data_IF_103553115223
#
_entry.id   IF_103553115223
#
_cell.length_a   1.000
_cell.length_b   1.000
_cell.length_c   1.000
_cell.angle_alpha   90.00
_cell.angle_beta   90.00
_cell.angle_gamma   90.00
#
_symmetry.space_group_name_H-M   'P 1'
#
loop_
_entity.id
_entity.type
_entity.pdbx_description
1 polymer ?
#
# COMPACT_ATOMS: atom_id res chain seq x y z
N UNK A 1 -0.44 -39.78 -12.96
CA UNK A 1 0.76 -39.28 -13.34
C UNK A 1 1.16 -39.49 -14.81
N UNK A 2 1.20 -39.69 -15.97
CA UNK A 2 1.29 -39.20 -17.02
C UNK A 2 0.47 -38.02 -17.08
N UNK A 3 -0.70 -37.70 -16.91
CA UNK A 3 -1.02 -36.09 -16.81
C UNK A 3 -0.29 -34.95 -16.37
N UNK A 4 0.38 -35.15 -14.95
CA UNK A 4 1.36 -34.32 -14.43
C UNK A 4 3.00 -34.11 -15.27
N UNK A 5 3.17 -35.04 -15.78
CA UNK A 5 4.49 -34.64 -16.64
C UNK A 5 4.11 -34.08 -17.83
N UNK A 6 3.13 -34.16 -18.67
CA UNK A 6 2.17 -33.77 -19.93
C UNK A 6 2.29 -32.20 -19.47
N UNK A 7 2.27 -31.83 -18.73
CA UNK A 7 1.70 -30.51 -18.17
C UNK A 7 3.03 -29.49 -17.83
N UNK A 8 4.25 -30.08 -17.47
CA UNK A 8 5.17 -29.85 -17.66
C UNK A 8 6.11 -29.27 -19.04
N UNK A 9 5.89 -30.11 -20.19
CA UNK A 9 6.58 -29.70 -21.29
C UNK A 9 5.43 -28.36 -21.78
N UNK A 10 4.03 -28.27 -21.30
CA UNK A 10 3.86 -27.07 -22.05
C UNK A 10 4.10 -25.96 -21.18
N UNK A 11 4.90 -25.68 -20.37
CA UNK A 11 5.49 -25.05 -19.31
C UNK A 11 6.85 -23.99 -20.82
N UNK A 12 6.95 -24.90 -21.62
CA UNK A 12 8.45 -24.40 -21.78
C UNK A 12 8.04 -23.27 -23.39
N UNK A 13 6.94 -23.19 -23.59
CA UNK A 13 6.70 -21.80 -24.40
C UNK A 13 5.94 -20.51 -23.63
N UNK A 14 5.31 -20.45 -22.24
CA UNK A 14 5.83 -18.67 -21.23
C UNK A 14 7.23 -18.91 -20.96
N UNK A 15 8.17 -19.98 -20.72
CA UNK A 15 9.22 -19.44 -20.43
C UNK A 15 10.11 -19.10 -20.94
N UNK A 16 10.03 -19.80 -22.25
CA UNK A 16 10.75 -19.19 -23.62
C UNK A 16 10.13 -17.98 -23.84
N UNK A 17 8.60 -17.53 -24.07
CA UNK A 17 8.71 -16.24 -24.58
C UNK A 17 9.19 -15.09 -23.24
N UNK A 18 9.00 -15.66 -21.62
CA UNK A 18 9.70 -14.78 -20.75
C UNK A 18 10.87 -14.53 -20.88
N UNK A 19 11.68 -15.06 -21.15
CA UNK A 19 13.06 -15.41 -21.68
C UNK A 19 13.39 -14.43 -22.77
N UNK A 20 12.85 -14.19 -23.76
CA UNK A 20 12.99 -13.44 -25.02
C UNK A 20 12.30 -12.11 -24.34
N UNK A 21 11.69 -11.80 -23.27
CA UNK A 21 11.81 -10.80 -23.12
C UNK A 21 12.75 -9.90 -22.16
N UNK A 22 13.03 -11.11 -21.79
CA UNK A 22 14.24 -11.20 -20.21
C UNK A 22 15.29 -10.14 -21.23
N UNK A 23 15.91 -11.25 -22.17
CA UNK A 23 16.89 -11.11 -22.91
C UNK A 23 16.71 -9.34 -23.88
N UNK A 24 15.59 -9.46 -24.43
CA UNK A 24 15.24 -8.00 -25.03
C UNK A 24 15.47 -7.11 -24.07
N UNK A 25 15.11 -6.80 -22.94
CA UNK A 25 14.98 -5.85 -21.84
C UNK A 25 16.17 -5.68 -21.70
N UNK A 26 17.23 -6.64 -21.10
CA UNK A 26 18.88 -6.74 -21.22
C UNK A 26 19.51 -6.70 -22.21
N UNK A 27 19.05 -6.47 -23.60
CA UNK A 27 19.64 -5.88 -25.06
C UNK A 27 19.39 -4.03 -24.70
N UNK A 28 18.65 -3.75 -23.95
CA UNK A 28 18.01 -2.15 -24.10
C UNK A 28 18.69 -1.66 -22.60
N UNK A 29 19.60 -2.64 -22.16
CA UNK A 29 20.45 -2.22 -20.72
C UNK A 29 19.58 -2.11 -19.65
N UNK A 30 18.29 -2.48 -19.63
CA UNK A 30 17.47 -2.51 -18.44
C UNK A 30 17.40 -3.95 -17.76
N UNK A 31 18.41 -3.98 -16.97
CA UNK A 31 18.61 -5.01 -16.03
C UNK A 31 17.84 -5.75 -15.21
N UNK A 32 17.00 -4.25 -14.31
CA UNK A 32 16.22 -4.62 -13.67
C UNK A 32 14.91 -5.44 -14.45
N UNK A 33 14.00 -5.10 -15.61
CA UNK A 33 13.38 -5.63 -15.76
C UNK A 33 13.51 -7.13 -16.50
N UNK A 34 14.55 -7.46 -16.86
CA UNK A 34 15.46 -8.70 -17.88
C UNK A 34 15.46 -9.35 -16.39
N UNK A 35 16.09 -9.11 -15.09
CA UNK A 35 15.78 -9.99 -14.26
C UNK A 35 14.15 -10.37 -13.38
N UNK A 36 13.60 -9.36 -13.52
CA UNK A 36 12.09 -9.38 -13.82
C UNK A 36 11.21 -10.47 -14.11
N UNK A 37 11.30 -10.20 -15.51
CA UNK A 37 10.97 -11.18 -16.56
C UNK A 37 11.54 -12.60 -16.05
N UNK A 38 12.97 -13.31 -15.98
CA UNK A 38 13.72 -14.22 -15.61
C UNK A 38 13.22 -15.00 -13.96
N UNK A 39 13.28 -14.02 -13.26
CA UNK A 39 12.25 -14.44 -12.08
C UNK A 39 10.60 -15.12 -12.34
N UNK A 40 10.48 -13.84 -12.88
CA UNK A 40 8.71 -15.02 -13.67
C UNK A 40 8.75 -16.75 -14.19
N UNK A 41 10.17 -16.49 -14.64
CA UNK A 41 10.30 -18.22 -14.89
C UNK A 41 10.14 -18.96 -13.79
N UNK A 42 11.22 -18.74 -13.04
CA UNK A 42 11.34 -19.35 -11.67
C UNK A 42 9.77 -19.61 -11.09
N UNK A 43 8.56 -18.46 -11.08
CA UNK A 43 7.49 -18.61 -10.56
C UNK A 43 6.32 -19.68 -11.16
N UNK A 44 6.49 -20.08 -12.44
CA UNK A 44 5.94 -20.97 -12.93
C UNK A 44 5.95 -22.38 -12.50
N UNK A 45 7.22 -22.38 -11.60
CA UNK A 45 7.12 -23.74 -10.76
C UNK A 45 6.56 -23.99 -9.48
N UNK A 46 6.45 -22.63 -9.15
CA UNK A 46 4.81 -22.37 -7.54
C UNK A 46 3.97 -23.74 -7.54
N UNK A 47 3.16 -23.69 -8.57
CA UNK A 47 1.63 -23.70 -9.22
C UNK A 47 0.64 -23.03 -8.60
N UNK A 48 1.08 -21.59 -8.25
CA UNK A 48 -0.21 -21.11 -8.00
C UNK A 48 -0.66 -20.19 -8.98
N UNK A 49 -2.43 -20.02 -8.33
CA UNK A 49 -3.36 -19.76 -9.17
C UNK A 49 -2.81 -18.26 -9.71
N UNK A 50 -2.76 -16.87 -9.11
CA UNK A 50 -2.43 -15.99 -9.27
C UNK A 50 -1.34 -15.60 -10.08
N UNK A 51 -0.42 -16.81 -10.07
CA UNK A 51 0.81 -17.10 -10.96
C UNK A 51 0.87 -16.58 -12.60
N UNK A 52 -0.49 -17.72 -12.84
CA UNK A 52 -0.99 -17.83 -14.19
C UNK A 52 -1.80 -16.68 -14.49
N UNK A 53 -2.29 -15.77 -13.97
CA UNK A 53 -2.76 -14.65 -14.20
C UNK A 53 -1.94 -13.95 -14.44
N UNK A 54 -0.41 -13.26 -13.82
CA UNK A 54 0.91 -12.43 -13.80
C UNK A 54 0.95 -12.86 -15.13
N UNK A 55 1.02 -14.07 -15.56
CA UNK A 55 2.21 -14.63 -16.50
C UNK A 55 1.31 -14.51 -18.10
N UNK A 56 0.11 -14.44 -17.90
CA UNK A 56 -0.84 -14.24 -18.75
C UNK A 56 -0.89 -12.44 -19.13
N UNK A 57 -0.87 -11.86 -18.45
CA UNK A 57 -0.31 -10.16 -18.35
C UNK A 57 0.75 -9.99 -19.26
N UNK A 58 1.38 -10.19 -18.47
CA UNK A 58 2.97 -10.46 -18.97
C UNK A 58 3.28 -10.83 -20.53
N UNK A 59 2.61 -11.70 -20.75
CA UNK A 59 2.80 -12.16 -22.59
C UNK A 59 1.88 -11.09 -23.14
N UNK A 60 0.76 -10.48 -22.68
CA UNK A 60 -0.13 -9.58 -23.53
C UNK A 60 0.50 -8.00 -23.91
N UNK A 61 1.24 -8.05 -22.65
CA UNK A 61 2.44 -6.70 -22.47
C UNK A 61 3.04 -7.17 -23.66
N UNK A 62 3.81 -8.18 -23.54
CA UNK A 62 4.84 -8.85 -24.34
C UNK A 62 4.49 -8.96 -25.98
N UNK A 63 3.56 -9.22 -26.19
CA UNK A 63 2.96 -8.46 -27.85
C UNK A 63 2.92 -7.75 -28.14
N UNK A 64 2.59 -6.63 -27.10
CA UNK A 64 3.02 -4.84 -27.54
C UNK A 64 4.29 -4.84 -27.25
N UNK A 65 5.20 -5.13 -26.56
CA UNK A 65 6.36 -4.94 -26.99
C UNK A 65 7.32 -4.92 -28.51
N UNK A 66 6.73 -6.78 -28.91
CA UNK A 66 7.17 -7.53 -29.40
C UNK A 66 6.51 -6.05 -31.24
N UNK A 67 5.16 -6.08 -31.03
CA UNK A 67 4.63 -5.81 -32.19
C UNK A 67 5.70 -3.95 -32.15
N UNK A 68 5.90 -3.42 -31.57
CA UNK A 68 6.55 -2.11 -31.39
C UNK A 68 7.85 -2.11 -31.79
N UNK A 69 8.85 -2.99 -31.30
CA UNK A 69 10.13 -3.66 -31.89
C UNK A 69 10.01 -4.06 -33.26
N UNK A 70 8.77 -4.78 -33.69
CA UNK A 70 8.98 -5.21 -34.90
C UNK A 70 8.62 -4.18 -36.01
N UNK A 71 8.07 -3.12 -35.80
CA UNK A 71 7.64 -1.55 -36.38
C UNK A 71 9.31 -1.06 -36.38
N UNK A 72 9.61 -0.25 -34.95
CA UNK A 72 10.68 0.61 -35.27
C UNK A 72 11.80 -0.37 -35.65
N UNK A 73 12.27 -1.68 -35.91
CA UNK A 73 13.32 -2.15 -36.56
C UNK A 73 13.63 -2.43 -37.56
N UNK A 74 11.70 -2.51 -38.24
CA UNK A 74 11.97 -2.21 -39.81
C UNK A 74 11.85 -0.92 -40.18
N UNK A 75 11.70 -0.21 -39.80
CA UNK A 75 11.60 1.24 -40.19
C UNK A 75 12.71 1.77 -39.92
N UNK A 76 13.71 1.27 -39.41
CA UNK A 76 14.99 1.79 -39.48
C UNK A 76 15.67 1.08 -40.37
N UNK A 77 15.40 -0.05 -41.07
CA UNK A 77 15.92 -0.66 -41.57
C UNK A 77 15.80 -0.23 -42.97
N UNK A 78 14.64 0.22 -43.30
CA UNK A 78 13.43 1.02 -44.96
C UNK A 78 14.76 1.93 -44.96
N UNK A 79 14.78 2.51 -44.14
CA UNK A 79 15.15 4.39 -43.92
C UNK A 79 16.75 4.01 -44.34
N UNK A 80 17.51 2.95 -44.14
CA UNK A 80 18.89 3.12 -44.52
C UNK A 80 19.29 2.02 -45.53
N UNK A 81 17.89 1.43 -45.98
CA UNK A 81 17.92 0.65 -47.50
C UNK A 81 18.03 -0.69 -47.67
N UNK A 82 18.07 -1.07 -46.14
CA UNK A 82 18.84 -1.98 -45.54
C UNK A 82 17.40 -3.50 -45.52
N UNK A 83 18.40 -4.98 -45.89
CA UNK A 83 17.78 -5.91 -46.48
C UNK A 83 16.58 -5.99 -44.62
N UNK A 84 15.47 -5.86 -45.20
CA UNK A 84 14.50 -6.29 -43.68
C UNK A 84 13.35 -7.93 -43.72
N UNK A 85 13.12 -8.41 -45.16
CA UNK A 85 12.19 -9.65 -44.80
C UNK A 85 12.69 -10.66 -43.85
N UNK A 86 13.96 -10.44 -43.53
CA UNK A 86 14.27 -11.68 -42.46
C UNK A 86 14.23 -11.63 -41.48
N UNK A 87 14.38 -10.14 -40.33
CA UNK A 87 13.78 -9.35 -39.68
C UNK A 87 12.63 -9.40 -39.55
N UNK A 88 11.73 -9.33 -40.51
CA UNK A 88 10.40 -9.53 -40.35
C UNK A 88 10.19 -10.70 -39.87
N UNK A 89 10.58 -12.12 -40.96
CA UNK A 89 9.97 -13.13 -40.58
C UNK A 89 10.11 -13.90 -38.98
N UNK A 90 11.99 -13.58 -38.69
CA UNK A 90 12.03 -13.69 -37.15
C UNK A 90 10.93 -12.79 -36.51
N UNK A 91 10.97 -11.52 -36.49
CA UNK A 91 9.82 -11.25 -35.47
C UNK A 91 8.38 -12.05 -35.82
N UNK A 92 7.64 -12.18 -36.47
CA UNK A 92 6.79 -12.51 -36.78
C UNK A 92 7.09 -14.28 -35.81
N UNK A 93 7.65 -14.46 -36.09
CA UNK A 93 8.25 -16.20 -35.15
C UNK A 93 7.96 -15.85 -33.86
N UNK A 94 8.95 -14.74 -33.28
CA UNK A 94 8.87 -14.59 -32.06
C UNK A 94 7.18 -13.97 -31.37
N UNK A 95 6.62 -13.20 -32.12
CA UNK A 95 5.43 -12.85 -32.24
C UNK A 95 4.35 -14.00 -31.93
N UNK A 96 4.52 -15.06 -32.96
CA UNK A 96 3.73 -16.46 -32.78
C UNK A 96 4.12 -17.18 -31.98
N UNK A 97 5.43 -17.12 -31.27
CA UNK A 97 5.65 -17.77 -30.12
C UNK A 97 5.23 -17.87 -28.53
N UNK A 98 4.79 -16.10 -28.61
CA UNK A 98 4.38 -15.30 -27.53
C UNK A 98 2.81 -15.74 -27.81
N UNK A 99 1.88 -15.66 -28.91
CA UNK A 99 0.83 -15.78 -29.01
C UNK A 99 0.42 -17.43 -28.37
N UNK A 100 1.06 -18.32 -28.96
CA UNK A 100 1.35 -20.06 -28.50
C UNK A 100 1.52 -19.79 -26.88
N UNK A 101 2.50 -18.82 -26.08
CA UNK A 101 2.41 -19.18 -24.98
C UNK A 101 1.45 -18.84 -24.54
N UNK A 102 0.85 -17.42 -24.69
CA UNK A 102 -0.44 -16.78 -24.32
C UNK A 102 -1.39 -18.00 -24.26
N UNK A 103 -2.04 -18.86 -25.59
CA UNK A 103 -3.05 -19.36 -25.89
C UNK A 103 -2.99 -20.82 -25.09
N UNK A 104 -1.45 -21.20 -24.36
CA UNK A 104 -1.57 -22.49 -23.49
C UNK A 104 -1.85 -21.95 -22.55
N UNK A 105 -1.40 -20.85 -21.80
CA UNK A 105 -1.30 -20.68 -20.31
C UNK A 105 -3.54 -19.74 -19.97
N UNK A 106 -3.96 -19.56 -21.08
CA UNK A 106 -5.96 -19.90 -21.25
C UNK A 106 -6.30 -20.71 -21.02
N UNK A 107 -5.52 -21.58 -21.73
CA UNK A 107 -6.14 -23.23 -21.59
C UNK A 107 -6.43 -24.16 -20.18
N UNK A 108 -7.20 -24.67 -20.46
CA UNK A 108 -8.05 -25.85 -19.29
C UNK A 108 -6.56 -26.27 -18.80
N UNK A 109 -5.76 -27.10 -19.60
CA UNK A 109 -4.43 -28.31 -18.33
C UNK A 109 -3.67 -26.95 -17.84
N UNK A 110 -3.44 -25.95 -17.97
CA UNK A 110 -3.09 -24.66 -17.29
C UNK A 110 -3.90 -24.26 -16.44
N UNK A 111 -5.07 -24.09 -16.27
CA UNK A 111 -5.96 -23.36 -15.23
C UNK A 111 -5.71 -24.87 -14.09
N UNK A 112 -5.58 -26.46 -14.38
CA UNK A 112 -5.60 -27.62 -13.31
C UNK A 112 -4.19 -27.38 -12.96
N UNK A 113 -3.33 -26.95 -13.60
CA UNK A 113 -2.33 -26.78 -13.09
C UNK A 113 -1.69 -25.72 -12.22
N UNK A 114 -1.99 -24.93 -12.38
CA UNK A 114 -1.95 -23.55 -11.32
C UNK A 114 -3.74 -23.46 -10.36
N UNK A 115 -3.46 -24.40 -9.72
CA UNK A 115 -4.69 -24.77 -8.72
C UNK A 115 -4.33 -24.11 -7.19
N UNK A 116 -3.16 -23.98 -7.06
CA UNK A 116 -2.71 -23.97 -5.68
C UNK A 116 -3.45 -22.55 -5.03
N UNK A 117 -4.28 -22.36 -4.18
CA UNK A 117 -4.45 -20.82 -3.74
C UNK A 117 -5.72 -20.23 -4.57
N UNK A 118 -6.31 -21.34 -5.46
CA UNK A 118 -7.56 -20.41 -6.46
C UNK A 118 -8.49 -19.45 -6.07
N UNK A 119 -9.29 -19.84 -4.88
CA UNK A 119 -9.90 -18.97 -4.32
C UNK A 119 -9.71 -17.70 -3.58
N UNK A 120 -8.42 -17.21 -4.15
CA UNK A 120 -7.99 -15.79 -3.63
C UNK A 120 -6.84 -15.67 -4.76
N UNK A 121 -6.88 -16.09 -5.94
CA UNK A 121 -6.01 -15.91 -7.06
C UNK A 121 -6.12 -14.46 -7.85
N UNK A 122 -7.48 -13.86 -7.99
CA UNK A 122 -7.61 -12.63 -8.48
C UNK A 122 -7.15 -11.52 -7.22
N UNK A 123 -7.73 -11.84 -6.20
CA UNK A 123 -7.21 -10.44 -5.40
C UNK A 123 -5.64 -10.43 -5.23
N UNK A 124 -4.93 -11.66 -5.14
CA UNK A 124 -3.63 -11.80 -5.13
C UNK A 124 -2.98 -11.37 -6.60
N UNK A 125 -3.46 -11.27 -7.63
CA UNK A 125 -3.20 -11.11 -9.04
C UNK A 125 -3.24 -9.28 -9.08
N UNK A 126 -4.10 -8.93 -8.69
CA UNK A 126 -4.75 -7.57 -8.66
C UNK A 126 -3.77 -6.89 -7.60
N UNK A 127 -3.27 -7.23 -6.54
CA UNK A 127 -2.29 -6.68 -5.59
C UNK A 127 -0.99 -6.47 -6.45
N UNK A 128 -0.58 -7.54 -6.80
CA UNK A 128 0.77 -7.53 -7.34
C UNK A 128 0.64 -6.43 -8.48
N UNK A 129 -0.17 -6.20 -9.43
CA UNK A 129 -0.70 -5.51 -10.81
C UNK A 129 -0.65 -3.89 -10.60
N UNK A 130 -1.35 -3.77 -9.09
CA UNK A 130 -1.91 -2.64 -8.83
C UNK A 130 -1.05 -2.01 -8.07
N UNK A 131 0.20 -2.73 -7.54
CA UNK A 131 1.27 -1.84 -6.86
C UNK A 131 2.07 -1.72 -8.34
N UNK A 132 2.52 -2.91 -8.51
CA UNK A 132 3.42 -2.45 -10.01
C UNK A 132 2.97 -1.56 -10.94
N UNK A 133 2.24 -1.40 -11.63
CA UNK A 133 1.53 -0.49 -12.09
C UNK A 133 1.30 1.07 -11.44
N UNK A 134 1.01 1.09 -10.29
CA UNK A 134 0.97 2.19 -9.20
C UNK A 134 2.78 2.91 -8.95
N UNK A 135 3.74 1.97 -9.22
CA UNK A 135 5.11 2.20 -9.10
C UNK A 135 6.10 2.63 -10.01
N UNK A 136 5.47 1.55 -11.22
CA UNK A 136 5.54 2.05 -13.13
C UNK A 136 4.94 3.58 -12.59
N UNK A 137 4.11 3.87 -12.77
CA UNK A 137 2.89 5.02 -13.43
C UNK A 137 3.75 6.16 -12.34
N UNK A 138 4.69 6.28 -11.33
CA UNK A 138 5.20 7.13 -10.32
C UNK A 138 7.03 7.19 -11.01
N UNK A 139 7.02 6.51 -11.42
CA UNK A 139 8.55 6.10 -11.73
C UNK A 139 8.33 6.85 -13.58
N UNK A 140 7.17 6.66 -14.07
CA UNK A 140 7.30 7.56 -15.64
C UNK A 140 6.81 8.98 -15.62
N UNK A 141 6.45 9.06 -14.64
CA UNK A 141 5.81 10.75 -14.47
C UNK A 141 6.53 11.65 -13.73
N UNK A 142 7.52 10.95 -13.50
CA UNK A 142 8.40 12.03 -12.65
C UNK A 142 10.01 11.98 -12.53
N UNK A 143 10.61 13.35 -12.75
CA UNK A 143 11.36 13.61 -13.73
C UNK A 143 12.64 13.16 -13.06
N UNK A 144 12.97 12.59 -11.56
CA UNK A 144 13.61 12.13 -10.92
C UNK A 144 13.75 10.59 -10.10
N UNK A 145 15.05 9.84 -9.61
CA UNK A 145 14.68 8.39 -9.43
C UNK A 145 13.81 8.76 -7.68
N UNK A 146 12.26 8.35 -8.38
CA UNK A 146 11.25 7.91 -7.22
C UNK A 146 11.70 6.76 -6.19
N UNK A 147 12.30 5.66 -6.93
CA UNK A 147 12.16 4.44 -6.03
C UNK A 147 13.66 4.31 -5.85
N UNK A 148 14.58 3.50 -4.12
CA UNK A 148 15.67 3.82 -3.71
C UNK A 148 16.68 2.80 -4.66
N UNK A 149 16.33 1.79 -5.19
CA UNK A 149 17.44 1.15 -6.37
C UNK A 149 17.60 2.40 -7.21
N UNK A 150 16.89 2.84 -8.08
CA UNK A 150 17.38 3.79 -8.99
C UNK A 150 17.80 4.71 -8.59
N UNK A 151 18.32 5.47 -7.29
CA UNK A 151 19.63 6.08 -6.87
C UNK A 151 20.39 5.52 -6.53
N UNK A 152 20.42 4.02 -5.95
CA UNK A 152 22.22 3.94 -6.06
C UNK A 152 21.97 3.24 -7.51
N UNK A 153 21.50 2.37 -8.41
CA UNK A 153 21.48 1.66 -9.60
C UNK A 153 20.79 2.25 -10.50
N UNK A 154 21.55 2.62 -11.47
CA UNK A 154 20.92 3.32 -13.14
C UNK A 154 20.11 2.00 -13.16
N UNK A 155 18.25 1.80 -13.18
CA UNK A 155 17.93 0.94 -14.12
C UNK A 155 17.33 -0.45 -12.92
N UNK A 156 18.07 -0.34 -11.98
CA UNK A 156 17.15 -1.65 -11.26
C UNK A 156 15.70 -1.17 -10.09
N UNK A 157 15.07 -0.26 -10.70
CA UNK A 157 14.23 0.53 -10.44
C UNK A 157 12.74 -0.70 -10.79
N UNK A 158 13.08 -1.49 -11.80
CA UNK A 158 12.11 -2.45 -12.14
C UNK A 158 11.99 -3.64 -11.68
N UNK A 159 13.42 -3.88 -10.86
CA UNK A 159 13.24 -5.05 -9.85
C UNK A 159 12.99 -4.59 -8.26
N UNK A 160 12.64 -3.22 -7.97
CA UNK A 160 12.05 -3.03 -7.01
C UNK A 160 10.95 -3.15 -6.99
N UNK A 161 9.77 -2.42 -8.11
CA UNK A 161 8.96 -2.70 -8.24
C UNK A 161 8.23 -4.15 -8.42
N UNK A 162 8.93 -5.07 -8.86
CA UNK A 162 8.62 -6.58 -9.20
C UNK A 162 8.80 -7.05 -7.75
N UNK A 163 9.49 -6.80 -6.72
CA UNK A 163 9.95 -6.97 -5.23
C UNK A 163 9.11 -6.48 -4.63
N UNK A 164 8.49 -5.48 -4.60
CA UNK A 164 7.42 -4.76 -3.76
C UNK A 164 5.88 -5.79 -4.05
N UNK A 165 5.56 -5.58 -5.81
CA UNK A 165 4.68 -6.15 -5.93
C UNK A 165 4.66 -7.78 -5.49
N UNK A 166 5.71 -8.45 -5.17
CA UNK A 166 5.44 -9.68 -4.67
C UNK A 166 5.28 -9.60 -3.52
N UNK A 167 5.71 -8.80 -2.52
CA UNK A 167 5.82 -8.40 -1.18
C UNK A 167 4.24 -8.01 -0.86
N UNK A 168 3.58 -6.81 -1.92
CA UNK A 168 2.07 -6.78 -1.84
C UNK A 168 1.30 -7.98 -1.83
N UNK A 169 0.97 -9.15 -2.75
CA UNK A 169 0.27 -10.19 -2.48
C UNK A 169 0.68 -10.71 -1.84
N UNK A 170 2.05 -11.01 -1.43
CA UNK A 170 2.21 -11.87 -0.30
C UNK A 170 1.38 -11.37 1.12
N UNK A 171 1.84 -10.60 1.70
CA UNK A 171 1.06 -9.42 2.97
C UNK A 171 -0.14 -9.37 2.49
N UNK A 172 -0.72 -9.18 1.51
CA UNK A 172 -2.15 -9.15 1.39
C UNK A 172 -2.85 -10.61 1.55
N UNK A 173 -2.21 -11.76 1.03
CA UNK A 173 -2.73 -13.10 1.15
C UNK A 173 -3.00 -13.38 2.83
N UNK A 174 -2.10 -13.06 3.15
CA UNK A 174 -2.15 -12.90 4.79
C UNK A 174 -3.26 -12.63 5.72
N UNK A 175 -3.64 -11.28 4.95
CA UNK A 175 -4.44 -10.39 5.41
C UNK A 175 -5.77 -10.83 4.70
N UNK A 176 -6.07 -11.81 3.83
CA UNK A 176 -7.08 -11.58 3.14
C UNK A 176 -8.54 -12.52 4.12
N UNK A 177 -8.05 -13.35 4.96
CA UNK A 177 -8.60 -13.69 6.35
C UNK A 177 -8.80 -12.89 7.05
N UNK A 178 -10.25 -12.75 7.85
CA UNK A 178 -10.16 -12.16 8.64
C UNK A 178 -9.35 -12.38 10.23
N UNK A 179 -9.02 -13.81 10.35
CA UNK A 179 -7.85 -13.55 11.70
C UNK A 179 -6.48 -13.34 11.41
N UNK A 180 -6.21 -13.65 9.86
CA UNK A 180 -4.94 -13.08 9.43
C UNK A 180 -4.93 -12.02 9.25
N UNK A 181 -6.01 -10.44 9.05
CA UNK A 181 -6.06 -9.65 9.27
C UNK A 181 -6.02 -8.63 10.61
N UNK A 182 -6.42 -9.43 11.41
CA UNK A 182 -5.98 -9.22 12.50
C UNK A 182 -4.35 -9.18 13.53
N UNK A 183 -3.94 -10.28 12.87
CA UNK A 183 -2.67 -11.17 13.18
C UNK A 183 -1.54 -10.27 12.52
N UNK A 184 -1.50 -9.94 11.24
CA UNK A 184 -0.60 -9.83 10.35
C UNK A 184 -0.79 -7.71 10.21
N UNK A 185 -1.79 -7.50 10.27
CA UNK A 185 -2.04 -5.73 9.98
C UNK A 185 -1.11 -4.94 10.92
N UNK A 186 -1.19 -4.91 12.70
CA UNK A 186 -0.13 -4.54 13.18
C UNK A 186 1.13 -4.58 13.00
N UNK A 187 1.60 -5.65 12.59
CA UNK A 187 3.37 -6.15 12.43
C UNK A 187 3.86 -5.26 10.98
N UNK A 188 2.97 -5.75 9.77
CA UNK A 188 2.86 -5.04 8.55
C UNK A 188 3.47 -3.62 8.07
N UNK A 189 2.09 -3.00 9.44
CA UNK A 189 2.67 -1.83 9.86
C UNK A 189 3.23 -0.86 10.46
N UNK A 190 4.01 -2.38 11.80
CA UNK A 190 5.03 -1.67 12.38
C UNK A 190 6.14 -1.48 11.27
N UNK A 191 6.27 -2.65 10.33
CA UNK A 191 7.23 -2.95 9.49
C UNK A 191 7.75 -1.27 8.34
N UNK A 192 6.15 -0.72 8.39
CA UNK A 192 6.53 0.23 7.21
C UNK A 192 7.09 1.79 8.42
N UNK A 193 6.98 1.40 8.94
CA UNK A 193 7.16 2.31 10.48
C UNK A 193 8.78 2.68 10.72
N UNK A 194 9.07 0.92 11.12
CA UNK A 194 10.78 0.88 10.79
C UNK A 194 11.14 1.22 9.74
N UNK A 195 11.17 0.72 8.28
CA UNK A 195 11.77 1.20 7.60
C UNK A 195 12.01 2.46 7.15
N UNK A 196 10.60 3.40 7.16
CA UNK A 196 10.62 4.42 7.05
C UNK A 196 11.26 5.92 8.25
N UNK A 197 11.49 5.26 9.33
CA UNK A 197 12.41 5.75 10.61
C UNK A 197 13.82 5.47 10.36
N UNK A 198 13.82 4.13 9.51
CA UNK A 198 15.38 3.64 9.36
C UNK A 198 15.93 4.41 8.61
N UNK A 199 15.02 4.56 7.03
CA UNK A 199 15.58 5.26 6.14
C UNK A 199 16.18 6.63 6.80
N UNK A 200 15.02 7.33 7.21
CA UNK A 200 15.69 8.81 8.10
C UNK A 200 16.92 8.63 8.56
N UNK A 201 17.19 7.53 9.68
CA UNK A 201 18.23 7.59 10.61
C UNK A 201 19.40 7.26 9.43
N UNK A 202 19.59 7.07 8.97
CA UNK A 202 20.81 6.76 8.06
C UNK A 202 20.63 7.63 7.01
N UNK A 203 19.82 8.50 6.65
CA UNK A 203 20.13 9.90 5.75
C UNK A 203 20.65 10.61 6.70
N UNK A 204 20.31 11.05 7.77
CA UNK A 204 20.66 11.68 8.78
C UNK A 204 22.33 11.53 9.04
N UNK A 205 23.03 10.13 9.34
CA UNK A 205 23.72 9.77 9.46
C UNK A 205 24.72 10.17 8.08
N UNK A 206 24.52 10.60 7.49
CA UNK A 206 25.00 10.97 6.27
C UNK A 206 25.47 9.80 4.64
N UNK A 207 24.12 9.05 4.82
CA UNK A 207 23.74 8.73 3.83
C UNK A 207 22.64 9.43 2.66
N UNK A 208 23.00 10.43 2.42
CA UNK A 208 22.10 11.26 1.96
C UNK A 208 21.19 10.76 0.48
N UNK A 209 21.33 10.12 0.07
CA UNK A 209 20.63 9.83 -1.16
C UNK A 209 19.54 9.02 -0.53
N UNK A 210 19.41 8.68 0.71
CA UNK A 210 18.16 8.14 1.50
C UNK A 210 17.41 9.27 1.04
N UNK A 211 17.96 10.71 2.01
CA UNK A 211 16.73 11.75 1.84
C UNK A 211 16.50 12.04 0.32
N UNK A 212 15.46 12.59 -0.40
CA UNK A 212 14.81 13.44 -1.25
C UNK A 212 15.42 14.69 -1.29
N UNK A 213 15.58 15.06 -0.41
CA UNK A 213 15.33 17.00 -0.59
C UNK A 213 16.53 17.19 0.43
N UNK A 214 17.74 18.15 0.03
CA UNK A 214 18.04 18.65 1.30
C UNK A 214 17.50 19.83 2.38
N UNK A 215 16.76 19.50 2.42
CA UNK A 215 15.47 19.88 3.63
C UNK A 215 14.93 19.15 4.61
N UNK A 216 15.36 19.26 5.68
CA UNK A 216 14.62 18.16 6.60
C UNK A 216 13.20 18.40 6.85
N UNK A 217 12.89 17.13 6.16
CA UNK A 217 10.86 16.88 6.66
C UNK A 217 10.72 16.24 8.18
N UNK A 218 10.75 16.73 9.19
CA UNK A 218 10.45 16.06 10.23
C UNK A 218 8.69 15.81 10.31
N UNK A 219 9.20 13.91 10.75
CA UNK A 219 8.44 13.16 10.45
C UNK A 219 7.10 13.43 11.70
N UNK A 220 6.56 14.87 11.86
CA UNK A 220 5.74 14.45 12.77
C UNK A 220 4.38 14.41 12.19
N UNK A 221 2.90 14.29 11.97
CA UNK A 221 2.01 14.00 11.27
C UNK A 221 1.19 15.33 11.42
N UNK A 222 1.44 16.17 12.39
CA UNK A 222 0.86 17.63 12.63
C UNK A 222 1.35 18.69 11.56
N UNK A 223 2.46 18.38 11.02
CA UNK A 223 3.28 19.05 10.08
C UNK A 223 2.50 18.77 8.64
N UNK A 224 1.70 17.72 8.33
CA UNK A 224 1.04 18.05 7.06
C UNK A 224 0.51 18.75 7.07
N UNK A 225 -0.40 19.36 7.81
CA UNK A 225 -1.35 20.49 7.50
C UNK A 225 -0.74 22.20 8.11
N UNK A 226 0.53 21.51 9.24
CA UNK A 226 1.07 23.12 9.75
C UNK A 226 1.93 23.73 8.69
N UNK A 227 2.86 22.92 8.19
CA UNK A 227 3.67 22.92 7.33
C UNK A 227 3.17 23.97 6.01
N UNK A 228 2.10 23.47 4.78
CA UNK A 228 2.23 24.70 4.32
C UNK A 228 1.56 25.99 4.83
N UNK A 229 0.96 26.26 6.12
CA UNK A 229 0.33 26.84 6.77
C UNK A 229 1.68 28.38 6.57
N UNK A 230 2.74 27.86 7.34
CA UNK A 230 3.85 28.03 7.80
C UNK A 230 5.06 28.53 6.86
N UNK A 231 4.79 27.57 5.60
CA UNK A 231 5.87 28.10 4.71
C UNK A 231 5.13 28.55 3.22
N UNK A 232 3.73 28.74 3.36
CA UNK A 232 3.14 28.82 2.22
C UNK A 232 3.28 28.34 0.79
N UNK A 233 3.75 27.22 1.06
CA UNK A 233 4.15 26.07 -0.29
C UNK A 233 4.66 24.85 0.66
N UNK A 234 5.27 23.63 -0.36
CA UNK A 234 5.03 22.35 0.03
C UNK A 234 3.88 21.12 0.33
N UNK A 235 2.66 21.70 -0.54
CA UNK A 235 1.30 21.08 -0.53
C UNK A 235 1.57 19.48 -0.79
N UNK A 236 2.65 19.07 -0.98
CA UNK A 236 2.93 17.64 -1.93
C UNK A 236 2.28 16.44 -0.64
N UNK A 237 2.60 16.59 0.65
CA UNK A 237 2.28 15.60 2.12
C UNK A 237 0.80 15.78 2.08
N UNK A 238 0.16 17.19 2.19
CA UNK A 238 -1.44 17.36 1.91
C UNK A 238 -2.05 16.92 0.46
N UNK A 239 -1.39 16.57 -0.38
CA UNK A 239 -2.35 16.06 -1.53
C UNK A 239 -2.08 14.46 -1.44
N UNK A 240 -0.83 14.46 -0.98
CA UNK A 240 -0.66 13.16 -1.01
C UNK A 240 -1.61 12.34 0.20
N UNK A 241 -2.02 12.77 1.74
CA UNK A 241 -2.66 12.63 2.17
C UNK A 241 -4.49 13.08 1.90
N UNK A 242 -4.48 13.92 1.22
CA UNK A 242 -6.16 13.85 1.07
C UNK A 242 -6.53 12.73 -0.51
N UNK A 243 -5.61 12.86 -1.14
CA UNK A 243 -5.99 11.35 -2.13
C UNK A 243 -6.31 9.93 -1.36
N UNK A 244 -4.92 9.55 -0.59
CA UNK A 244 -5.01 8.60 -0.15
C UNK A 244 -6.05 8.05 1.27
N UNK A 245 -6.61 9.48 1.67
CA UNK A 245 -8.03 9.65 2.22
C UNK A 245 -9.12 9.20 2.09
N UNK A 246 -8.98 9.84 0.49
CA UNK A 246 -10.35 9.18 -0.42
C UNK A 246 -10.37 8.39 -0.86
N UNK A 247 -9.04 7.79 -1.25
CA UNK A 247 -9.39 6.17 -1.88
C UNK A 247 -9.56 4.88 -0.20
N UNK A 248 -9.46 5.25 0.93
CA UNK A 248 -9.26 4.75 1.98
C UNK A 248 -9.51 5.03 3.17
N UNK A 249 -10.32 6.08 3.10
CA UNK A 249 -11.29 6.79 4.29
C UNK A 249 -10.34 6.77 5.19
N UNK A 250 -10.89 7.08 6.50
CA UNK A 250 -9.65 6.98 7.60
C UNK A 250 -8.97 5.58 8.11
N UNK A 251 -9.17 4.89 7.22
CA UNK A 251 -8.08 3.74 7.19
C UNK A 251 -6.56 4.36 7.11
N UNK A 252 -6.40 5.33 6.76
CA UNK A 252 -4.66 6.05 6.18
C UNK A 252 -3.87 6.19 8.07
N UNK A 253 -5.13 6.90 9.12
CA UNK A 253 -4.78 6.52 10.76
C UNK A 253 -3.89 4.92 11.02
N UNK A 254 -5.04 3.89 10.34
CA UNK A 254 -5.11 2.11 10.88
C UNK A 254 -3.78 1.50 9.84
N UNK A 255 -3.25 2.11 8.86
CA UNK A 255 -2.49 1.12 8.32
C UNK A 255 -1.26 2.15 7.51
N UNK A 256 -1.58 3.19 6.94
CA UNK A 256 -0.70 3.76 6.47
C UNK A 256 0.68 5.08 6.79
N UNK A 257 -0.24 5.39 8.56
CA UNK A 257 0.49 6.52 9.36
C UNK A 257 1.28 5.43 10.44
N UNK A 258 2.91 6.02 10.21
CA UNK A 258 4.19 5.63 10.41
C UNK A 258 4.01 5.85 12.05
N UNK A 259 3.25 6.98 12.70
CA UNK A 259 3.23 7.51 14.20
C UNK A 259 1.69 6.34 14.94
N UNK A 260 1.13 6.02 14.01
CA UNK A 260 -0.12 5.87 14.50
C UNK A 260 0.53 4.24 14.85
N UNK A 261 1.54 3.98 14.18
CA UNK A 261 2.24 1.91 14.53
C UNK A 261 2.34 2.36 16.03
N UNK A 262 3.18 3.41 16.41
CA UNK A 262 3.76 3.46 17.40
C UNK A 262 2.90 3.45 18.77
N UNK A 263 1.26 4.05 18.87
CA UNK A 263 0.28 4.29 19.62
C UNK A 263 -0.06 3.04 19.69
N UNK A 264 -0.78 2.16 18.13
CA UNK A 264 -1.01 1.14 18.23
C UNK A 264 0.27 0.01 19.07
N UNK A 265 1.41 -0.33 18.98
CA UNK A 265 1.95 -0.78 19.92
C UNK A 265 2.14 -0.43 21.42
N UNK A 266 2.04 0.62 21.42
CA UNK A 266 1.94 0.76 23.29
C UNK A 266 0.39 0.55 23.74
N UNK A 267 -0.43 0.64 22.90
CA UNK A 267 -1.78 0.36 23.30
C UNK A 267 -1.96 -1.36 23.47
N UNK A 268 -0.84 -1.60 22.81
CA UNK A 268 -1.29 -3.31 23.35
C UNK A 268 -0.40 -3.93 24.01
N UNK A 269 -0.04 -3.17 25.15
CA UNK A 269 0.58 -3.94 25.88
C UNK A 269 -0.14 -3.24 26.75
N UNK A 270 -0.94 -2.79 26.76
CA UNK A 270 -1.77 -2.15 27.93
C UNK A 270 -2.95 -3.15 28.14
N UNK A 271 -3.72 -2.73 29.32
CA UNK A 271 -5.33 -3.43 28.89
C UNK A 271 -6.15 -3.52 28.20
N UNK A 272 -7.11 -4.23 27.83
CA UNK A 272 -7.94 -4.39 26.85
C UNK A 272 -8.87 -2.99 27.23
N UNK A 273 -9.27 -2.48 25.86
CA UNK A 273 -9.39 -1.33 25.73
C UNK A 273 -11.46 -1.28 25.88
N UNK A 274 -11.79 -0.30 27.10
CA UNK A 274 -12.78 -0.10 27.82
C UNK A 274 -13.34 0.89 27.30
N UNK A 275 -15.03 1.06 26.93
CA UNK A 275 -15.41 2.34 26.30
C UNK A 275 -15.34 3.31 27.07
N UNK A 276 -15.22 4.62 27.14
CA UNK A 276 -15.73 6.02 27.80
C UNK A 276 -16.30 6.74 27.47
N UNK A 277 -17.86 7.25 27.32
CA UNK A 277 -18.10 8.40 26.54
C UNK A 277 -17.41 9.45 26.94
N UNK A 278 -17.01 9.74 28.66
CA UNK A 278 -15.93 10.66 28.82
C UNK A 278 -14.97 11.26 28.42
N UNK A 279 -14.06 10.00 27.84
CA UNK A 279 -12.74 9.63 27.18
C UNK A 279 -13.63 10.27 25.85
N UNK A 280 -14.39 9.69 24.88
CA UNK A 280 -14.84 9.66 23.59
C UNK A 280 -15.36 10.97 23.31
N UNK A 281 -15.23 12.09 23.84
CA UNK A 281 -15.97 13.34 24.29
C UNK A 281 -14.42 14.43 24.52
N UNK A 282 -13.54 13.72 25.41
CA UNK A 282 -12.58 14.76 25.60
C UNK A 282 -11.45 14.44 24.36
N UNK A 283 -11.59 13.09 23.74
CA UNK A 283 -10.79 12.85 22.56
C UNK A 283 -11.23 13.57 21.45
N UNK A 284 -12.44 13.99 21.23
CA UNK A 284 -12.89 14.96 20.15
C UNK A 284 -12.42 16.31 20.29
N UNK A 285 -12.96 16.91 22.14
CA UNK A 285 -12.11 18.38 21.75
C UNK A 285 -10.77 18.24 22.22
N UNK A 286 -10.12 17.59 22.19
CA UNK A 286 -8.64 17.77 22.41
C UNK A 286 -8.12 17.74 20.98
N UNK A 287 -8.56 16.73 19.97
CA UNK A 287 -8.26 16.65 18.74
C UNK A 287 -8.12 18.22 17.67
N UNK A 288 -9.74 18.28 18.30
CA UNK A 288 -10.05 19.79 18.02
C UNK A 288 -9.34 21.07 18.11
N UNK A 289 -8.73 21.00 19.86
CA UNK A 289 -8.08 21.95 20.27
C UNK A 289 -6.21 21.94 19.98
N UNK A 290 -6.05 20.98 19.48
CA UNK A 290 -4.86 20.45 18.80
C UNK A 290 -4.86 21.21 17.82
N UNK A 291 -5.65 20.70 16.84
CA UNK A 291 -5.56 21.35 15.15
C UNK A 291 -5.56 22.64 15.57
N UNK A 292 -6.45 23.23 16.31
CA UNK A 292 -6.17 25.05 16.18
C UNK A 292 -5.23 25.90 16.87
N UNK A 293 -4.51 24.62 17.59
CA UNK A 293 -3.11 25.39 18.29
C UNK A 293 -2.33 25.41 17.10
N UNK A 294 -2.11 23.74 16.39
CA UNK A 294 -0.91 23.68 15.50
C UNK A 294 -0.84 24.94 14.27
N UNK A 295 -1.97 25.19 13.98
CA UNK A 295 -2.90 26.19 12.74
C UNK A 295 -2.62 27.49 12.94
N UNK A 296 -2.49 27.73 14.47
CA UNK A 296 -2.60 29.07 14.80
C UNK A 296 -1.22 29.59 15.40
N UNK A 297 -0.63 28.47 15.48
CA UNK A 297 0.86 28.65 15.93
C UNK A 297 1.89 28.49 14.52
N UNK A 298 1.51 27.99 13.60
CA UNK A 298 2.06 27.86 12.34
C UNK A 298 1.62 29.14 11.27
N UNK A 299 0.67 30.10 11.59
CA UNK A 299 0.05 31.10 10.97
C UNK A 299 0.98 32.07 12.12
N UNK A 300 1.03 31.99 13.26
CA UNK A 300 1.90 33.24 13.67
C UNK A 300 3.13 33.12 14.15
N UNK A 301 3.99 31.90 13.51
CA UNK A 301 5.26 32.40 13.63
C UNK A 301 5.56 33.24 12.05
N UNK A 302 4.75 32.50 10.85
CA UNK A 302 4.96 33.40 10.06
C UNK A 302 4.63 34.33 9.54
N UNK A 303 3.56 34.92 10.38
CA UNK A 303 3.52 36.24 10.51
C UNK A 303 4.72 36.76 11.20
N UNK A 304 5.17 36.61 12.44
CA UNK A 304 6.34 37.06 13.02
C UNK A 304 7.43 37.16 12.04
N UNK A 305 7.61 36.26 10.82
CA UNK A 305 8.59 36.37 10.07
C UNK A 305 9.87 34.99 11.15
N UNK A 306 9.77 34.41 11.55
CA UNK A 306 10.65 33.38 12.61
C UNK A 306 11.31 32.53 11.73
N UNK A 307 12.10 32.14 12.00
CA UNK A 307 13.60 31.39 11.16
C UNK A 307 12.73 29.73 10.99
N UNK A 308 13.03 29.08 10.37
CA UNK A 308 12.35 27.66 10.12
C UNK A 308 12.89 26.71 11.19
N UNK A 309 14.25 26.43 11.68
CA UNK A 309 14.66 26.07 12.80
C UNK A 309 14.09 26.16 13.69
N UNK A 310 13.53 27.48 14.29
CA UNK A 310 12.52 27.84 15.63
C UNK A 310 11.39 26.64 15.01
N UNK A 311 10.43 27.18 14.16
CA UNK A 311 9.40 26.00 13.47
C UNK A 311 9.84 24.76 13.79
N UNK A 312 10.64 24.05 13.24
CA UNK A 312 11.20 22.66 13.48
C UNK A 312 11.33 22.45 15.17
N UNK A 313 11.57 22.98 15.91
CA UNK A 313 11.94 23.04 17.27
C UNK A 313 10.51 22.58 18.05
N UNK A 314 9.32 23.68 17.85
CA UNK A 314 7.83 23.50 18.08
C UNK A 314 7.40 22.12 17.66
N UNK A 315 7.91 21.71 16.44
CA UNK A 315 7.74 20.77 15.41
C UNK A 315 7.84 19.15 16.61
N UNK A 316 9.51 19.54 16.88
CA UNK A 316 10.02 18.29 17.64
C UNK A 316 9.26 18.34 19.04
N UNK A 317 9.19 19.26 19.82
CA UNK A 317 8.40 19.29 21.47
C UNK A 317 6.74 18.73 20.86
N UNK A 318 6.06 19.23 19.94
CA UNK A 318 4.73 18.47 20.10
C UNK A 318 4.85 17.01 19.40
N UNK A 319 5.79 16.65 18.62
CA UNK A 319 6.25 15.06 18.18
C UNK A 319 6.47 14.18 19.47
N UNK A 320 7.50 14.75 20.55
CA UNK A 320 8.05 14.28 21.52
C UNK A 320 7.35 14.03 22.56
N UNK A 321 6.08 15.04 23.06
CA UNK A 321 4.79 14.99 24.19
C UNK A 321 3.95 14.14 23.16
N UNK A 322 3.66 13.81 21.85
CA UNK A 322 3.16 13.07 21.38
C UNK A 322 3.62 11.64 21.32
N UNK A 323 5.16 11.20 21.58
CA UNK A 323 5.62 9.84 21.81
C UNK A 323 5.36 9.71 23.30
N UNK A 324 5.46 10.83 24.08
CA UNK A 324 5.56 10.57 25.60
C UNK A 324 3.68 10.11 25.84
N UNK A 325 2.52 10.79 25.01
CA UNK A 325 1.48 10.40 25.25
C UNK A 325 1.03 8.91 25.26
N UNK A 326 1.61 8.28 24.15
CA UNK A 326 2.10 6.83 23.70
C UNK A 326 2.69 6.16 24.45
N UNK A 327 3.72 6.55 25.34
CA UNK A 327 4.67 5.74 26.11
C UNK A 327 3.80 5.37 27.45
N UNK A 328 3.24 6.47 28.06
CA UNK A 328 2.66 6.74 29.60
C UNK A 328 0.71 6.26 29.49
N UNK A 329 0.08 7.28 28.85
CA UNK A 329 -0.99 7.23 28.50
C UNK A 329 -1.56 6.33 27.74
N UNK A 330 -1.34 6.41 26.33
CA UNK A 330 -2.41 4.88 25.61
C UNK A 330 -1.34 3.50 26.15
N UNK A 331 -0.54 3.30 27.00
CA UNK A 331 -0.04 2.06 27.41
C UNK A 331 -1.08 1.41 28.76
N UNK A 332 -1.50 2.46 29.46
CA UNK A 332 -1.67 2.63 30.54
C UNK A 332 -3.72 2.20 30.27
N UNK A 333 -3.55 2.76 29.69
CA UNK A 333 -5.48 2.90 29.17
C UNK A 333 -5.78 1.75 28.02
N UNK A 334 -5.02 0.83 27.53
CA UNK A 334 -5.63 0.11 26.25
C UNK A 334 -5.98 0.82 24.92
N UNK A 335 -6.17 2.27 24.97
CA UNK A 335 -6.64 2.81 24.23
C UNK A 335 -5.47 3.65 23.14
N UNK A 336 -5.68 4.04 21.61
CA UNK A 336 -4.80 4.66 21.47
C UNK A 336 -5.04 6.05 21.19
N UNK A 337 -4.63 7.03 22.68
CA UNK A 337 -4.76 8.34 23.01
C UNK A 337 -4.27 9.04 22.35
N UNK A 338 -2.83 8.84 22.07
CA UNK A 338 -2.37 9.56 20.75
C UNK A 338 -3.21 9.84 19.45
N UNK A 339 -3.27 8.91 19.03
CA UNK A 339 -4.24 8.92 17.26
C UNK A 339 -6.11 9.82 18.04
N UNK A 340 -6.54 8.84 19.00
CA UNK A 340 -8.08 9.84 19.68
C UNK A 340 -8.04 10.83 20.04
N UNK A 341 -6.83 11.48 20.70
CA UNK A 341 -7.10 12.55 21.51
C UNK A 341 -6.26 14.08 21.55
N UNK A 342 -4.76 13.07 20.74
CA UNK A 342 -3.93 14.16 20.79
C UNK A 342 -3.59 14.69 19.02
N UNK A 343 -3.38 14.08 18.26
CA UNK A 343 -2.97 13.68 16.80
C UNK A 343 -3.96 14.37 16.06
N UNK A 344 -3.59 15.54 15.05
CA UNK A 344 -4.74 16.55 15.10
C UNK A 344 -5.14 16.09 13.50
N UNK A 345 -4.20 15.34 12.63
CA UNK A 345 -5.05 14.61 11.67
C UNK A 345 -5.48 13.17 11.71
N UNK A 346 -5.19 12.73 12.72
CA UNK A 346 -6.93 11.59 13.17
C UNK A 346 -7.93 12.28 13.25
N UNK A 347 -8.36 13.69 13.52
CA UNK A 347 -9.43 14.09 13.29
C UNK A 347 -9.80 14.52 11.56
N UNK A 348 -8.83 15.44 11.16
CA UNK A 348 -8.73 15.42 9.46
C UNK A 348 -9.02 14.52 8.72
N UNK A 349 -8.06 13.32 9.17
CA UNK A 349 -8.38 12.06 8.76
C UNK A 349 -10.05 11.28 8.67
N UNK A 350 -10.51 11.49 10.23
CA UNK A 350 -11.91 10.98 10.06
C UNK A 350 -13.11 11.58 9.72
N UNK A 351 -12.84 13.10 9.33
CA UNK A 351 -13.91 13.87 8.81
C UNK A 351 -14.08 13.75 7.25
N UNK A 352 -12.61 14.10 6.42
CA UNK A 352 -12.04 13.85 5.32
C UNK A 352 -12.47 12.68 4.78
N UNK A 353 -12.33 11.50 5.55
CA UNK A 353 -13.03 10.20 5.41
C UNK A 353 -14.34 9.51 4.94
N UNK A 354 -14.93 10.66 5.51
CA UNK A 354 -16.40 10.68 5.29
C UNK A 354 -16.92 10.79 4.16
N UNK A 355 -15.73 10.91 2.93
CA UNK A 355 -15.66 11.38 1.45
C UNK A 355 -15.54 10.26 0.86
N UNK A 356 -14.83 9.43 1.13
CA UNK A 356 -14.95 8.16 0.74
C UNK A 356 -15.66 6.99 1.05
N UNK A 357 -16.31 6.19 0.44
CA UNK A 357 -17.60 5.47 0.28
C UNK A 357 -17.33 4.26 1.72
N UNK A 358 -16.27 3.71 1.83
CA UNK A 358 -16.09 2.59 3.10
C UNK A 358 -16.70 2.90 4.40
N UNK A 359 -17.06 2.10 4.59
CA UNK A 359 -18.11 2.35 6.18
C UNK A 359 -17.92 0.57 6.90
N UNK A 360 -17.57 0.89 8.07
CA UNK A 360 -18.25 -0.51 8.92
C UNK A 360 -19.70 -0.51 9.12
N UNK A 361 -20.75 -1.49 8.82
CA UNK A 361 -21.78 -1.40 9.36
C UNK A 361 -21.91 -2.72 10.21
N UNK A 362 -23.11 -2.70 11.10
CA UNK A 362 -23.52 -3.84 11.72
C UNK A 362 -24.61 -4.23 12.08
N UNK A 363 -25.35 -5.19 11.78
CA UNK A 363 -26.68 -5.75 11.11
C UNK A 363 -27.29 -6.06 12.44
N UNK A 364 -28.91 -6.15 11.79
CA UNK A 364 -29.52 -5.51 13.09
C UNK A 364 -29.91 -7.45 14.03
N UNK A 365 -29.38 -8.20 13.37
CA UNK A 365 -29.31 -9.92 13.96
C UNK A 365 -28.05 -9.76 15.11
N UNK A 366 -26.80 -8.49 15.14
CA UNK A 366 -26.31 -8.26 16.24
C UNK A 366 -26.64 -9.23 17.40
N UNK A 367 -26.03 -10.02 18.04
CA UNK A 367 -26.31 -10.59 19.23
C UNK A 367 -25.78 -9.80 20.69
N UNK A 368 -25.69 -8.82 20.39
CA UNK A 368 -24.69 -7.79 21.62
C UNK A 368 -23.77 -8.25 22.64
N UNK A 369 -23.03 -9.15 22.05
CA UNK A 369 -22.08 -10.07 22.84
C UNK A 369 -21.03 -9.29 23.77
N UNK A 370 -21.00 -7.88 22.72
CA UNK A 370 -19.47 -6.94 23.39
C UNK A 370 -18.33 -7.41 22.96
N UNK A 371 -17.88 -8.53 22.22
CA UNK A 371 -16.63 -9.00 21.94
C UNK A 371 -15.78 -8.02 21.06
N UNK A 372 -16.74 -6.94 20.24
CA UNK A 372 -15.83 -6.16 19.27
C UNK A 372 -15.46 -5.03 20.38
N UNK A 373 -16.15 -4.71 21.58
CA UNK A 373 -15.97 -3.47 22.32
C UNK A 373 -14.38 -3.93 22.73
N UNK A 374 -13.88 -5.27 23.38
CA UNK A 374 -12.83 -5.49 23.96
C UNK A 374 -11.29 -5.59 22.56
N UNK A 375 -11.73 -5.34 21.75
CA UNK A 375 -10.53 -4.88 20.54
C UNK A 375 -11.15 -3.50 19.76
N UNK A 376 -11.92 -2.40 20.31
CA UNK A 376 -11.60 -1.35 19.84
C UNK A 376 -10.73 -0.53 20.50
N UNK A 377 -9.66 0.13 20.16
CA UNK A 377 -8.89 1.18 20.25
C UNK A 377 -8.71 2.16 20.17
N UNK A 378 -9.91 2.63 19.20
CA UNK A 378 -10.04 3.91 18.74
C UNK A 378 -11.40 4.53 19.53
N UNK A 379 -11.71 3.82 20.54
CA UNK A 379 -12.89 4.03 21.78
C UNK A 379 -14.34 4.46 20.57
N UNK A 380 -14.48 3.37 19.94
CA UNK A 380 -15.44 3.83 18.39
C UNK A 380 -16.94 3.15 18.87
N UNK A 381 -16.86 2.42 19.18
CA UNK A 381 -17.83 1.12 19.95
C UNK A 381 -18.34 1.27 21.17
N UNK A 382 -19.79 1.39 21.24
CA UNK A 382 -20.60 1.32 23.01
C UNK A 382 -21.75 0.28 22.01
N UNK A 383 -22.76 0.18 23.09
CA UNK A 383 -24.12 -0.11 23.47
C UNK A 383 -24.60 0.51 22.50
N UNK A 384 -24.73 1.94 22.84
CA UNK A 384 -25.09 2.48 21.81
C UNK A 384 -25.27 2.41 20.32
N UNK A 385 -23.94 2.39 19.73
CA UNK A 385 -23.58 2.66 18.59
C UNK A 385 -23.71 1.18 17.58
N UNK A 386 -24.44 -0.15 19.28
CA UNK A 386 -24.67 -0.79 18.26
C UNK A 386 -26.68 -0.83 17.27
N UNK A 387 -26.99 -0.10 18.68
CA UNK A 387 -28.12 0.13 18.18
C UNK A 387 -28.42 1.21 16.92
N UNK A 388 -27.33 2.13 17.15
CA UNK A 388 -27.40 2.60 15.21
C UNK A 388 -26.70 2.50 14.14
N UNK A 389 -26.08 1.29 14.35
CA UNK A 389 -25.73 0.03 13.56
C UNK A 389 -24.59 0.60 12.50
N UNK A 390 -23.45 1.48 13.66
CA UNK A 390 -22.65 2.09 13.24
C UNK A 390 -21.63 2.73 14.05
N UNK A 391 -20.17 2.15 13.93
CA UNK A 391 -19.47 2.98 14.95
C UNK A 391 -19.27 4.47 14.91
N UNK A 392 -18.42 5.41 15.74
CA UNK A 392 -18.55 6.53 16.21
C UNK A 392 -17.12 7.01 15.08
N UNK A 393 -17.27 8.38 14.81
CA UNK A 393 -16.57 9.57 14.15
C UNK A 393 -14.95 9.19 14.29
N UNK A 394 -14.36 8.64 15.80
CA UNK A 394 -12.94 7.58 15.98
C UNK A 394 -12.71 6.75 14.85
N UNK A 395 -13.80 5.99 14.08
CA UNK A 395 -13.40 4.41 13.89
C UNK A 395 -12.37 5.08 12.59
N UNK A 396 -11.38 4.12 12.67
CA UNK A 396 -10.06 4.27 11.56
C UNK A 396 -10.07 3.12 10.44
N UNK A 397 -11.16 2.67 10.37
CA UNK A 397 -11.60 1.22 9.53
C UNK A 397 -10.59 0.08 9.99
N UNK A 398 -10.23 -0.28 10.95
CA UNK A 398 -8.85 -1.03 10.91
C UNK A 398 -9.25 -2.32 10.82
N UNK A 399 -10.85 -3.19 11.30
CA UNK A 399 -11.43 -3.78 11.05
C UNK A 399 -11.47 -5.17 11.68
N UNK A 400 -9.92 -5.03 12.96
CA UNK A 400 -10.09 -5.67 14.21
C UNK A 400 -11.39 -6.17 15.08
N UNK A 401 -12.59 -5.27 14.93
CA UNK A 401 -14.07 -5.70 15.13
C UNK A 401 -14.68 -6.85 14.21
N UNK A 402 -14.46 -6.71 13.06
CA UNK A 402 -14.91 -7.40 11.98
C UNK A 402 -14.10 -8.91 12.08
N UNK A 403 -12.74 -9.00 12.70
CA UNK A 403 -12.53 -10.01 13.24
C UNK A 403 -12.69 -10.74 14.27
N UNK A 404 -13.10 -9.92 15.38
CA UNK A 404 -13.53 -10.41 16.33
C UNK A 404 -15.06 -10.93 16.81
N UNK A 405 -15.87 -10.62 15.64
CA UNK A 405 -17.65 -11.22 15.47
C UNK A 405 -17.37 -12.42 15.24
N UNK A 406 -17.62 -13.41 16.06
CA UNK A 406 -17.80 -14.91 15.52
C UNK A 406 -18.80 -14.80 14.35
N UNK A 407 -20.32 -13.93 15.09
CA UNK A 407 -21.58 -13.85 14.42
C UNK A 407 -21.47 -13.31 13.49
N UNK A 408 -20.33 -13.19 12.38
CA UNK A 408 -20.18 -11.93 11.10
C UNK A 408 -21.47 -10.89 10.88
N UNK A 409 -21.65 -10.27 12.29
CA UNK A 409 -22.79 -9.24 12.12
C UNK A 409 -22.41 -7.88 12.01
N UNK A 410 -20.49 -7.64 11.89
CA UNK A 410 -20.42 -6.61 11.84
C UNK A 410 -19.13 -6.90 10.48
N UNK A 411 -19.01 -5.43 9.48
CA UNK A 411 -18.47 -5.96 8.54
C UNK A 411 -17.88 -4.61 7.66
N UNK A 412 -17.10 -4.73 6.70
CA UNK A 412 -16.94 -3.93 6.23
C UNK A 412 -18.01 -3.21 4.92
N UNK A 413 -18.74 -2.24 4.45
CA UNK A 413 -19.52 -1.89 3.42
C UNK A 413 -18.85 -0.86 2.98
N UNK A 414 -19.45 -1.09 1.08
CA UNK A 414 -19.19 -0.16 0.21
C UNK A 414 -20.45 -0.27 -0.98
N UNK A 415 -20.92 0.59 -1.23
CA UNK A 415 -22.68 0.82 -2.19
C UNK A 415 -22.46 -0.42 -3.17
N UNK A 416 -22.88 -1.01 -3.33
CA UNK A 416 -23.01 -2.27 -4.57
C UNK A 416 -22.29 -3.73 -4.29
N UNK A 417 -21.57 -3.43 -3.38
CA UNK A 417 -20.75 -4.68 -2.93
C UNK A 417 -21.32 -5.34 -1.55
N UNK A 418 -21.56 -6.85 -1.81
CA UNK A 418 -21.32 -7.86 -0.57
C UNK A 418 -20.19 -7.33 0.62
N UNK A 419 -20.76 -7.57 1.60
CA UNK A 419 -19.48 -7.19 3.25
C UNK A 419 -18.21 -8.25 2.45
N UNK A 420 -18.25 -9.32 2.37
CA UNK A 420 -16.84 -10.08 1.59
C UNK A 420 -16.12 -9.53 0.42
N UNK A 421 -16.88 -9.22 -0.35
CA UNK A 421 -16.27 -8.26 -1.53
C UNK A 421 -16.04 -7.12 -1.19
N UNK A 422 -16.55 -6.34 -0.34
CA UNK A 422 -16.28 -4.84 0.26
C UNK A 422 -14.71 -5.11 0.90
N UNK A 423 -15.07 -5.81 1.94
CA UNK A 423 -13.38 -6.02 2.54
C UNK A 423 -12.77 -6.98 1.40
N UNK A 424 -12.65 -7.82 0.63
CA UNK A 424 -11.67 -7.66 -0.10
C UNK A 424 -10.74 -6.56 -0.80
N UNK A 425 -12.19 -6.11 -1.49
CA UNK A 425 -11.45 -4.90 -2.09
C UNK A 425 -10.57 -3.72 -1.16
N UNK A 426 -11.44 -3.42 -0.39
CA UNK A 426 -10.49 -2.53 0.58
C UNK A 426 -9.04 -3.40 1.26
N UNK A 427 -9.06 -4.42 1.42
CA UNK A 427 -7.57 -5.11 1.50
C UNK A 427 -6.95 -5.09 0.37
N UNK A 428 -7.35 -5.07 -0.62
CA UNK A 428 -6.75 -5.21 -1.92
C UNK A 428 -6.00 -3.53 -2.22
N UNK A 429 -6.82 -2.93 -1.52
CA UNK A 429 -6.50 -1.70 -1.55
C UNK A 429 -5.31 -0.83 -1.02
N UNK A 430 -5.97 -1.12 0.43
CA UNK A 430 -4.96 -0.35 1.13
C UNK A 430 -3.87 -1.08 1.63
N UNK A 431 -3.65 -2.27 1.03
CA UNK A 431 -1.86 -3.14 0.79
C UNK A 431 -1.25 -2.90 -0.37
N UNK A 432 -1.87 -2.53 -1.49
CA UNK A 432 -1.46 -2.14 -2.43
C UNK A 432 -0.60 -0.79 -2.57
N UNK A 433 -1.36 -0.34 -1.17
CA UNK A 433 -1.16 1.56 -1.36
C UNK A 433 0.23 1.64 0.07
N UNK A 434 0.06 0.11 0.91
CA UNK A 434 1.13 0.35 1.67
C UNK A 434 2.69 0.11 1.09
N UNK A 435 2.13 -0.74 -0.11
CA UNK A 435 3.42 -1.14 -0.87
C UNK A 435 4.15 -0.40 -1.78
N UNK A 436 3.50 0.22 -2.34
CA UNK A 436 3.56 1.68 -2.84
C UNK A 436 4.39 3.01 -2.19
N UNK A 437 3.66 2.93 -1.11
CA UNK A 437 4.82 3.66 0.16
C UNK A 437 5.34 3.23 0.99
N UNK A 438 5.83 1.90 0.48
CA UNK A 438 6.81 1.36 1.41
C UNK A 438 8.29 1.63 -0.21
N UNK A 439 7.85 1.84 -1.16
CA UNK A 439 8.46 1.72 -2.15
C UNK A 439 8.94 3.17 -2.53
N UNK A 440 7.92 4.00 -2.11
CA UNK A 440 8.11 5.83 -2.33
C UNK A 440 8.71 6.49 -0.96
N UNK A 441 8.91 5.49 0.04
CA UNK A 441 9.00 5.84 1.46
C UNK A 441 10.20 7.05 1.24
N UNK A 442 9.97 8.26 1.57
CA UNK A 442 10.98 9.43 1.30
C UNK A 442 10.91 10.37 2.54
N UNK A 443 11.53 11.06 2.78
CA UNK A 443 11.94 12.30 3.18
C UNK A 443 12.72 13.52 2.56
#
# INVERSE_FOLDING_TARGET
MKTATTNRYLLIFPALALLLLSAHALRQGDYGLSISFAALVGLLLTRQAWVRMLVVAALVWGGYIWANATVEFISFRQAFGAPWQRLASIMAGVILLDGLALAVMLGNRMRTYFHAGAQWAVPRAVLFMLTASGLAMIRSMTPFPMLLADRYLIGWGWLEIFGLALYAQWIGNLMLSPKGHRKYRPRIWEFFSVLFFLQLGLGLLGMDRMLMTGSLHLPVPALIAAGPVFRGSGFFMLILFGVTVMLVGSAWCSHLCYIGAWDDAMSSIGPRPAHSSVIGRLSMIGRGATLLLVLITAWILRWAGVPGITAVWFGVAFGLAGVGIMAFISRKSGMMVHCTAYCPMGLVGNLFGRISPWRIRIDADCTRCGACYSKCRYNALDEHRMELGSPALSCTLCGDCVSACAHQQIGYAFPGLSKETARTVFIVLVVSLHAIFVGVARM
#
